data_IF_159884885030
#
_entry.id   IF_159884885030
#
_cell.length_a   1.000
_cell.length_b   1.000
_cell.length_c   1.000
_cell.angle_alpha   90.00
_cell.angle_beta   90.00
_cell.angle_gamma   90.00
#
_symmetry.space_group_name_H-M   'P 1'
#
loop_
_entity.id
_entity.type
_entity.pdbx_description
1 polymer ?
#
# COMPACT_ATOMS: atom_id res chain seq x y z
N UNK A 1 2.45 27.92 10.04
CA UNK A 1 1.78 26.78 9.06
C UNK A 1 2.12 25.43 9.01
N UNK A 2 1.07 24.79 8.95
CA UNK A 2 1.29 23.66 9.05
C UNK A 2 2.01 22.44 8.13
N UNK A 3 3.39 22.16 7.76
CA UNK A 3 3.96 21.21 6.69
C UNK A 3 2.98 20.68 6.44
N UNK A 4 2.35 20.56 5.08
CA UNK A 4 1.37 19.44 4.44
C UNK A 4 2.60 18.23 4.69
N UNK A 5 2.49 17.01 5.18
CA UNK A 5 3.56 16.01 4.53
C UNK A 5 3.86 15.33 3.05
N UNK A 6 4.43 16.11 2.39
CA UNK A 6 5.13 15.59 0.89
C UNK A 6 5.07 14.23 0.98
N UNK A 7 4.50 13.47 0.12
CA UNK A 7 3.59 11.51 0.25
C UNK A 7 5.31 11.41 -0.22
N UNK A 8 5.81 10.46 0.07
CA UNK A 8 6.95 9.84 -0.14
C UNK A 8 7.57 9.41 -1.43
N UNK A 9 6.76 9.26 -2.62
CA UNK A 9 6.87 9.38 -3.77
C UNK A 9 5.91 10.04 -4.84
N UNK A 10 5.93 10.86 -4.30
CA UNK A 10 4.86 12.33 -4.73
C UNK A 10 5.76 12.31 -6.28
N UNK A 11 7.24 12.64 -6.01
CA UNK A 11 7.71 13.10 -7.64
C UNK A 11 7.64 12.15 -8.53
N UNK A 12 8.15 11.03 -8.44
CA UNK A 12 7.55 9.71 -9.14
C UNK A 12 6.12 9.78 -9.59
N UNK A 13 5.76 9.99 -8.47
CA UNK A 13 3.76 9.78 -9.11
C UNK A 13 3.52 10.80 -10.25
N UNK A 14 4.25 12.33 -9.93
CA UNK A 14 3.95 13.11 -10.70
C UNK A 14 4.77 13.08 -12.08
N UNK A 15 6.08 12.42 -11.93
CA UNK A 15 6.88 12.66 -13.41
C UNK A 15 5.45 11.56 -14.34
N UNK A 16 5.85 9.84 -13.74
CA UNK A 16 4.99 9.18 -14.50
C UNK A 16 3.93 9.56 -14.72
N UNK A 17 3.05 9.95 -13.80
CA UNK A 17 1.27 10.36 -14.66
C UNK A 17 1.80 11.85 -15.90
N UNK A 18 2.57 12.58 -15.34
CA UNK A 18 3.01 13.29 -16.73
C UNK A 18 3.45 13.25 -18.09
N UNK A 19 4.43 11.55 -17.83
CA UNK A 19 4.84 10.98 -19.01
C UNK A 19 3.70 9.91 -19.51
N UNK A 20 2.93 9.32 -19.57
CA UNK A 20 1.79 8.85 -20.03
C UNK A 20 0.92 9.46 -20.63
N UNK A 21 0.48 9.32 -21.55
CA UNK A 21 -0.25 9.06 -22.76
C UNK A 21 -2.17 8.94 -22.25
N UNK A 22 -3.17 9.21 -23.33
CA UNK A 22 -4.17 8.89 -23.21
C UNK A 22 -4.29 7.56 -23.58
N UNK A 23 -3.61 6.81 -24.50
CA UNK A 23 -3.46 5.36 -25.69
C UNK A 23 -2.83 4.73 -23.85
N UNK A 24 -1.86 4.60 -23.30
CA UNK A 24 -1.01 3.99 -22.08
C UNK A 24 -2.13 3.95 -21.25
N UNK A 25 -2.62 4.59 -20.64
CA UNK A 25 -3.87 5.38 -19.84
C UNK A 25 -4.78 4.02 -20.08
N UNK A 26 -5.73 4.22 -20.90
CA UNK A 26 -6.58 3.37 -21.87
C UNK A 26 -6.10 1.59 -22.14
N UNK A 27 -4.93 1.71 -22.49
CA UNK A 27 -4.61 0.16 -22.63
C UNK A 27 -4.36 -0.30 -21.44
N UNK A 28 -3.32 0.62 -20.26
CA UNK A 28 -4.02 -0.37 -18.99
C UNK A 28 -5.21 -0.36 -17.98
N UNK A 29 -6.05 0.59 -18.00
CA UNK A 29 -7.56 0.55 -17.31
C UNK A 29 -8.14 -0.74 -18.33
N UNK A 30 -7.53 -1.40 -19.55
CA UNK A 30 -8.39 -2.74 -19.91
C UNK A 30 -8.08 -3.73 -20.03
N UNK A 31 -6.61 -3.85 -19.13
CA UNK A 31 -6.05 -4.90 -18.72
C UNK A 31 -7.27 -5.37 -17.68
N UNK A 32 -7.37 -6.69 -17.76
CA UNK A 32 -8.17 -7.94 -16.44
C UNK A 32 -7.25 -7.88 -14.88
N UNK A 33 -6.68 -8.11 -14.61
CA UNK A 33 -5.77 -8.63 -14.33
C UNK A 33 -4.75 -7.85 -13.39
N UNK A 34 -4.58 -7.54 -12.65
CA UNK A 34 -3.21 -7.20 -11.66
C UNK A 34 -2.09 -7.52 -12.00
N UNK A 35 -1.62 -8.82 -12.39
CA UNK A 35 -0.56 -9.22 -12.80
C UNK A 35 -0.24 -8.81 -14.25
N UNK A 36 -1.23 -8.56 -15.09
CA UNK A 36 -1.02 -8.09 -16.44
C UNK A 36 -0.74 -6.48 -16.30
N UNK A 37 -1.33 -5.64 -15.33
CA UNK A 37 -1.10 -4.28 -14.88
C UNK A 37 0.21 -4.36 -14.55
N UNK A 38 1.05 -4.68 -13.25
CA UNK A 38 2.28 -5.01 -12.82
C UNK A 38 2.88 -5.01 -14.45
N UNK A 39 2.81 -5.93 -14.84
CA UNK A 39 3.46 -6.56 -16.41
C UNK A 39 3.86 -5.36 -17.05
N UNK A 40 2.40 -4.87 -17.21
CA UNK A 40 2.33 -3.78 -18.24
C UNK A 40 3.18 -2.46 -18.12
N UNK A 41 2.83 -2.11 -16.54
CA UNK A 41 3.53 -1.09 -15.73
C UNK A 41 5.29 -0.99 -16.18
N UNK A 42 5.79 -2.19 -15.55
CA UNK A 42 7.21 -2.21 -15.49
C UNK A 42 7.87 -2.78 -17.18
N UNK A 43 6.88 -2.66 -17.97
CA UNK A 43 7.54 -2.21 -19.53
C UNK A 43 7.98 -0.94 -20.06
N UNK A 44 6.86 -0.10 -19.40
CA UNK A 44 6.73 1.33 -19.79
C UNK A 44 8.28 1.90 -19.55
N UNK A 45 8.93 2.57 -20.19
CA UNK A 45 10.03 3.31 -20.28
C UNK A 45 9.92 4.47 -19.56
N UNK A 46 9.07 4.85 -19.32
CA UNK A 46 9.03 5.98 -18.22
C UNK A 46 9.22 5.23 -16.77
N UNK A 47 8.38 4.33 -16.51
CA UNK A 47 8.85 3.57 -15.34
C UNK A 47 9.70 2.89 -14.97
N UNK A 48 10.24 2.31 -16.32
CA UNK A 48 11.70 1.20 -16.18
C UNK A 48 13.03 2.08 -15.92
N UNK A 49 12.94 3.36 -16.31
CA UNK A 49 14.42 4.06 -16.55
C UNK A 49 13.94 5.56 -15.27
N UNK A 50 13.30 5.63 -14.35
CA UNK A 50 12.87 6.25 -13.67
C UNK A 50 13.93 5.81 -12.16
N UNK A 51 14.91 6.65 -12.03
CA UNK A 51 16.01 6.63 -10.94
C UNK A 51 14.78 7.02 -10.00
N UNK A 52 15.27 6.09 -8.89
CA UNK A 52 14.23 6.15 -6.94
C UNK A 52 15.76 5.82 -6.14
N UNK A 53 16.90 6.32 -6.66
CA UNK A 53 17.97 5.31 -5.71
C UNK A 53 18.15 7.04 -4.39
N UNK A 54 18.07 8.41 -5.19
CA UNK A 54 17.31 9.37 -4.27
C UNK A 54 16.42 9.57 -3.81
N UNK A 55 15.49 9.29 -3.69
CA UNK A 55 13.99 8.19 -2.76
C UNK A 55 14.50 7.41 -1.52
N UNK A 56 15.06 6.53 -2.62
CA UNK A 56 15.74 5.26 -1.48
C UNK A 56 16.55 5.78 -0.54
N UNK A 57 17.60 6.38 -0.77
CA UNK A 57 18.54 7.14 -0.16
C UNK A 57 17.87 7.45 1.31
N UNK A 58 17.10 8.14 1.20
CA UNK A 58 16.13 8.61 2.47
C UNK A 58 15.50 7.65 3.19
N UNK A 59 15.16 6.90 3.00
CA UNK A 59 14.88 5.29 3.50
C UNK A 59 16.08 4.83 4.32
N UNK A 60 17.18 4.90 4.16
CA UNK A 60 18.53 4.26 4.49
C UNK A 60 19.38 5.04 5.16
N UNK A 61 19.50 6.54 5.39
CA UNK A 61 20.34 6.98 6.14
C UNK A 61 19.34 7.31 7.49
N UNK A 62 18.37 6.92 8.20
CA UNK A 62 17.52 6.78 9.10
C UNK A 62 17.06 8.08 8.67
N UNK A 63 16.31 8.43 7.59
CA UNK A 63 15.31 9.30 7.20
C UNK A 63 13.96 8.97 7.73
N UNK A 64 13.52 9.96 8.78
CA UNK A 64 11.97 9.25 9.37
C UNK A 64 10.93 8.79 8.22
N UNK A 65 10.63 7.42 8.25
CA UNK A 65 9.83 7.21 7.54
C UNK A 65 8.42 7.63 8.12
N UNK A 66 7.30 8.58 6.77
CA UNK A 66 6.35 8.86 7.31
C UNK A 66 5.14 8.51 8.49
N UNK A 67 5.92 7.26 8.47
CA UNK A 67 5.10 6.45 9.42
C UNK A 67 5.68 5.59 10.68
N UNK A 68 6.27 5.96 12.09
CA UNK A 68 7.00 5.44 13.04
C UNK A 68 6.07 4.08 13.58
N UNK A 69 6.96 2.69 13.99
CA UNK A 69 6.53 1.52 14.07
C UNK A 69 5.83 2.10 15.23
N UNK A 70 4.33 1.25 15.93
CA UNK A 70 3.65 1.83 17.00
C UNK A 70 3.12 0.23 17.20
N UNK A 71 3.57 -0.70 18.53
CA UNK A 71 2.96 -1.88 19.01
C UNK A 71 1.39 -1.71 19.36
N UNK A 72 1.41 -0.65 20.03
CA UNK A 72 0.05 -0.08 20.56
C UNK A 72 -1.03 0.02 19.73
N UNK A 73 -0.59 1.08 18.60
CA UNK A 73 -1.62 1.24 17.84
C UNK A 73 -1.90 0.48 16.41
N UNK A 74 -0.71 -0.23 16.32
CA UNK A 74 -1.37 -1.16 15.43
C UNK A 74 -2.02 -2.72 15.86
N UNK A 75 -2.53 -2.88 16.93
CA UNK A 75 -2.78 -3.84 17.97
C UNK A 75 -4.39 -3.04 18.10
N UNK A 76 -4.68 -2.24 18.12
CA UNK A 76 -6.00 -0.91 17.82
C UNK A 76 -6.63 -1.05 17.05
N UNK A 77 -6.25 -0.74 15.83
CA UNK A 77 -6.38 -1.09 14.43
C UNK A 77 -6.91 -2.54 14.49
N UNK A 78 -6.04 -3.58 14.44
CA UNK A 78 -6.57 -5.02 14.64
C UNK A 78 -7.78 -4.96 15.73
N UNK A 79 -8.01 -4.56 16.65
CA UNK A 79 -9.00 -4.77 17.45
C UNK A 79 -10.11 -4.20 16.52
N UNK A 80 -9.85 -3.23 15.92
CA UNK A 80 -11.16 -2.09 14.95
C UNK A 80 -11.39 -2.85 14.00
N UNK A 81 -10.34 -3.58 13.69
CA UNK A 81 -10.57 -4.21 12.65
C UNK A 81 -11.31 -5.34 12.76
N UNK A 82 -11.43 -6.05 13.56
CA UNK A 82 -12.00 -7.46 14.33
C UNK A 82 -13.70 -7.01 14.63
N UNK A 83 -13.69 -5.94 15.27
CA UNK A 83 -15.32 -5.18 15.10
C UNK A 83 -15.94 -5.10 14.30
N UNK A 84 -15.18 -4.52 12.67
CA UNK A 84 -15.33 -4.29 11.66
C UNK A 84 -16.11 -5.51 11.35
N UNK A 85 -15.46 -6.37 11.18
CA UNK A 85 -15.47 -7.98 10.97
C UNK A 85 -17.06 -8.15 11.34
N UNK A 86 -17.05 -8.22 12.91
CA UNK A 86 -18.45 -8.97 13.70
C UNK A 86 -19.83 -7.62 13.04
N UNK A 87 -19.24 -6.82 12.31
CA UNK A 87 -20.81 -5.91 11.32
C UNK A 87 -20.79 -6.38 10.00
N UNK A 88 -20.02 -7.30 9.18
CA UNK A 88 -20.13 -8.05 8.35
C UNK A 88 -19.16 -6.66 7.42
N UNK A 89 -18.74 -5.85 7.89
CA UNK A 89 -18.17 -4.62 7.46
C UNK A 89 -16.59 -4.60 6.59
N UNK A 90 -16.36 -5.62 5.73
CA UNK A 90 -15.40 -6.61 5.39
C UNK A 90 -14.29 -5.55 4.53
N UNK A 91 -15.06 -4.06 4.22
CA UNK A 91 -14.23 -3.33 3.63
C UNK A 91 -13.14 -2.72 4.61
N UNK A 92 -13.94 -2.15 5.38
CA UNK A 92 -13.52 -1.31 6.93
C UNK A 92 -12.60 -2.18 7.23
N UNK A 93 -12.85 -3.61 7.10
CA UNK A 93 -11.92 -4.25 7.89
C UNK A 93 -10.93 -4.31 7.32
N UNK A 94 -10.61 -4.94 6.18
CA UNK A 94 -9.31 -4.31 5.15
C UNK A 94 -8.76 -3.64 5.39
N UNK A 95 -8.85 -2.08 5.79
CA UNK A 95 -9.06 -0.92 5.14
C UNK A 95 -7.86 -1.10 6.88
N UNK A 96 -8.66 -1.54 8.08
CA UNK A 96 -8.19 -1.65 9.37
C UNK A 96 -6.79 -2.30 9.30
N UNK A 97 -6.96 -3.88 8.99
CA UNK A 97 -5.70 -4.30 8.96
C UNK A 97 -4.75 -3.72 8.63
N UNK A 98 -5.34 -3.57 6.68
CA UNK A 98 -3.95 -2.75 5.86
C UNK A 98 -2.90 -2.01 6.78
N UNK A 99 -3.56 -0.52 7.24
CA UNK A 99 -2.87 0.22 8.68
C UNK A 99 -2.84 -0.40 9.90
N UNK A 100 -3.01 -1.65 10.51
CA UNK A 100 -2.54 -2.18 11.45
C UNK A 100 -0.81 -2.49 10.96
N UNK A 101 -0.91 -3.13 9.91
CA UNK A 101 0.30 -3.86 9.39
C UNK A 101 1.48 -2.58 9.18
N UNK A 102 1.57 -1.55 8.95
CA UNK A 102 1.86 -0.18 8.53
C UNK A 102 2.56 0.12 10.30
N UNK A 103 1.95 -0.06 11.01
CA UNK A 103 2.70 0.30 12.27
C UNK A 103 3.44 -0.97 13.05
N UNK A 104 3.37 -1.94 12.56
CA UNK A 104 4.24 -3.37 13.64
C UNK A 104 5.08 -2.60 13.40
N UNK A 105 6.33 -3.63 14.37
CA UNK A 105 7.48 -3.13 13.98
C UNK A 105 8.55 -4.37 14.06
N UNK A 106 7.62 -5.24 13.97
CA UNK A 106 8.85 -6.62 13.21
C UNK A 106 7.62 -7.43 12.42
N UNK A 107 8.48 -7.80 11.15
CA UNK A 107 7.70 -8.33 10.17
C UNK A 107 7.26 -9.55 10.00
N UNK A 108 7.81 -10.25 11.52
CA UNK A 108 7.34 -11.50 11.54
C UNK A 108 6.97 -12.12 13.59
N UNK A 109 6.11 -10.86 13.74
CA UNK A 109 5.11 -11.66 15.18
C UNK A 109 3.99 -11.90 14.76
N UNK A 110 3.62 -12.72 16.17
CA UNK A 110 2.47 -13.86 15.84
C UNK A 110 1.37 -12.89 15.46
N UNK A 111 1.07 -11.67 16.12
CA UNK A 111 0.38 -10.51 16.33
C UNK A 111 0.19 -10.14 14.35
N UNK A 112 0.93 -9.89 13.56
CA UNK A 112 0.79 -9.30 12.00
C UNK A 112 0.93 -11.05 11.31
N UNK A 113 1.58 -11.65 11.64
CA UNK A 113 0.83 -13.28 11.10
C UNK A 113 -1.05 -13.68 11.06
N UNK A 114 -1.81 -13.00 12.52
CA UNK A 114 -2.91 -13.07 12.36
C UNK A 114 -3.24 -11.74 11.90
N UNK A 115 -2.90 -10.62 11.60
CA UNK A 115 -3.46 -9.59 11.06
C UNK A 115 -3.24 -10.12 9.12
N UNK A 116 -2.52 -10.80 9.11
CA UNK A 116 -2.10 -10.76 7.67
C UNK A 116 -3.46 -11.87 7.20
N UNK A 117 -3.41 -12.98 7.83
CA UNK A 117 -4.60 -13.78 7.92
C UNK A 117 -6.13 -13.42 7.84
N UNK A 118 -6.20 -12.45 8.81
CA UNK A 118 -7.64 -11.57 9.18
C UNK A 118 -7.86 -10.75 7.59
N UNK A 119 -6.58 -10.46 6.98
CA UNK A 119 -7.19 -9.33 5.90
C UNK A 119 -7.18 -10.22 4.87
N UNK A 120 -6.47 -11.47 4.73
CA UNK A 120 -7.14 -12.27 3.74
C UNK A 120 -8.73 -12.79 3.76
N UNK A 121 -9.04 -13.55 4.51
CA UNK A 121 -10.53 -13.65 5.02
C UNK A 121 -10.85 -12.57 4.67
N UNK A 122 -10.60 -11.28 4.77
CA UNK A 122 -11.73 -9.96 4.61
C UNK A 122 -11.64 -9.62 2.80
N UNK A 123 -10.03 -10.34 2.51
CA UNK A 123 -10.11 -10.22 1.22
C UNK A 123 -10.95 -11.12 0.38
N UNK A 124 -11.05 -12.48 0.83
CA UNK A 124 -12.21 -13.48 0.48
C UNK A 124 -13.37 -13.29 0.43
N UNK A 125 -13.49 -12.25 1.43
CA UNK A 125 -14.68 -12.21 1.68
C UNK A 125 -15.36 -10.76 0.64
N UNK A 126 -14.87 -10.49 0.25
CA UNK A 126 -14.83 -9.03 -0.73
C UNK A 126 -14.86 -10.02 -2.32
N UNK A 127 -14.73 -11.06 -2.60
CA UNK A 127 -14.13 -11.80 -3.91
C UNK A 127 -12.97 -11.10 -3.97
N UNK A 128 -11.67 -10.74 -3.69
CA UNK A 128 -10.72 -9.84 -4.25
C UNK A 128 -9.79 -11.26 -3.91
N UNK A 129 -9.11 -11.71 -5.15
CA UNK A 129 -8.79 -12.71 -5.11
C UNK A 129 -7.15 -12.63 -5.82
N UNK A 130 -6.91 -11.46 -6.21
CA UNK A 130 -5.42 -11.18 -6.81
C UNK A 130 -4.92 -10.22 -5.84
#
# INVERSE_FOLDING_TARGET
MAHEPEGFFKKFHDAINSSIDDVTRNNFTNLETNSKRVSYLCGLPAIKNYDLTSELEKCQTGGEFPVKKDLEKALQLKDEGNKAVQKGNWAKALELYSHSMVYMPKKETEELSIVLANRSAALNHLEQYE
#
